data_IF_565096819604
#
_entry.id   IF_565096819604
#
_cell.length_a   1.000
_cell.length_b   1.000
_cell.length_c   1.000
_cell.angle_alpha   90.00
_cell.angle_beta   90.00
_cell.angle_gamma   90.00
#
_symmetry.space_group_name_H-M   'P 1'
#
loop_
_entity.id
_entity.type
_entity.pdbx_description
1 polymer ?
#
# COMPACT_ATOMS: atom_id res chain seq x y z
N UNK A 1 -16.98 4.68 4.95
CA UNK A 1 -16.91 5.44 6.18
C UNK A 1 -16.17 4.33 6.40
N UNK A 2 -14.75 4.66 7.24
CA UNK A 2 -13.81 5.67 7.33
C UNK A 2 -12.99 5.87 6.42
N UNK A 3 -12.58 7.18 6.19
CA UNK A 3 -11.31 7.71 5.86
C UNK A 3 -11.31 8.74 7.06
N UNK A 4 -10.31 8.48 7.81
CA UNK A 4 -10.32 10.05 9.11
C UNK A 4 -9.00 9.62 9.00
N UNK A 5 -8.78 11.30 8.89
CA UNK A 5 -7.03 11.54 9.03
C UNK A 5 -6.98 12.92 9.75
N UNK A 6 -6.36 12.60 10.89
CA UNK A 6 -5.43 14.07 11.11
C UNK A 6 -4.00 13.77 11.34
N UNK A 7 -3.87 14.69 10.05
CA UNK A 7 -1.95 14.95 9.78
C UNK A 7 -2.08 15.63 11.22
N UNK A 8 -0.86 14.56 11.54
CA UNK A 8 0.60 14.65 12.40
C UNK A 8 1.43 14.08 11.65
N UNK A 9 2.80 14.27 11.02
CA UNK A 9 3.69 13.57 9.97
C UNK A 9 3.58 12.08 9.80
N UNK A 10 2.73 11.36 9.67
CA UNK A 10 2.01 9.83 9.75
C UNK A 10 0.76 9.54 8.82
N UNK A 11 0.86 9.00 7.91
CA UNK A 11 -0.45 8.55 7.14
C UNK A 11 -0.63 7.34 7.52
N UNK A 12 -1.91 6.69 7.99
CA UNK A 12 -2.33 5.46 7.62
C UNK A 12 -3.19 5.52 6.92
N UNK A 13 -2.57 4.28 6.45
CA UNK A 13 -2.93 3.50 4.54
C UNK A 13 -4.14 2.61 5.30
N UNK A 14 -5.00 2.26 4.59
CA UNK A 14 -6.32 0.94 5.05
C UNK A 14 -6.34 0.72 3.22
N UNK A 15 -6.55 -0.59 3.34
CA UNK A 15 -6.97 -1.58 2.46
C UNK A 15 -8.22 -0.88 1.96
N UNK A 16 -8.66 -0.67 0.96
CA UNK A 16 -10.62 -0.35 0.98
C UNK A 16 -11.24 -1.49 0.66
N UNK A 17 -11.17 -3.18 1.34
CA UNK A 17 -11.59 -3.85 0.77
C UNK A 17 -10.87 -5.07 1.82
N UNK A 18 -11.76 -6.14 1.82
CA UNK A 18 -11.49 -7.40 2.55
C UNK A 18 -10.30 -8.00 2.00
N UNK A 19 -8.75 -8.03 3.04
CA UNK A 19 -7.72 -8.82 2.39
C UNK A 19 -7.89 -10.20 2.37
N UNK A 20 -8.19 -10.68 0.73
CA UNK A 20 -8.69 -12.02 -0.01
C UNK A 20 -7.59 -13.06 0.61
N UNK A 21 -8.64 -13.61 1.00
CA UNK A 21 -7.84 -15.31 0.98
C UNK A 21 -6.60 -15.89 0.52
N UNK A 22 -6.24 -15.06 -0.05
CA UNK A 22 -4.61 -15.48 -0.82
C UNK A 22 -3.73 -14.76 -0.13
N UNK A 23 -3.17 -16.46 0.34
CA UNK A 23 -1.86 -15.89 0.95
C UNK A 23 -0.79 -15.75 1.09
N UNK A 24 -0.99 -14.00 0.55
CA UNK A 24 0.12 -13.03 0.35
C UNK A 24 -0.36 -12.03 1.28
N UNK A 25 0.27 -10.70 0.77
CA UNK A 25 0.12 -9.76 1.63
C UNK A 25 0.00 -8.65 0.88
N UNK A 26 -0.38 -7.17 1.03
CA UNK A 26 -0.52 -6.07 0.80
C UNK A 26 0.96 -5.20 0.29
N UNK A 27 0.84 -4.82 -0.69
CA UNK A 27 2.19 -3.68 -0.85
C UNK A 27 1.65 -2.40 -1.44
N UNK A 28 2.27 -1.20 -0.21
CA UNK A 28 1.93 0.53 -0.84
C UNK A 28 3.17 0.92 -1.61
N UNK A 29 2.81 1.10 -2.93
CA UNK A 29 3.18 2.09 -4.13
C UNK A 29 3.27 3.26 -3.34
N UNK A 30 4.62 3.69 -3.35
CA UNK A 30 4.46 5.42 -3.18
C UNK A 30 5.10 6.39 -4.13
N UNK A 31 4.06 7.40 -5.14
CA UNK A 31 3.64 8.06 -6.07
C UNK A 31 4.70 7.12 -7.31
N UNK A 32 4.64 5.72 -7.41
CA UNK A 32 4.66 4.92 -8.17
C UNK A 32 3.41 3.96 -8.91
N UNK A 33 3.31 3.74 -9.81
CA UNK A 33 2.08 2.79 -10.20
C UNK A 33 2.45 1.08 -10.02
N UNK A 34 1.21 0.16 -10.06
CA UNK A 34 1.50 -1.00 -9.62
C UNK A 34 2.44 -1.53 -10.44
N UNK A 35 3.18 -2.93 -9.74
CA UNK A 35 3.75 -3.63 -10.78
C UNK A 35 3.25 -4.68 -11.31
N UNK A 36 3.79 -5.45 -13.14
CA UNK A 36 2.86 -5.77 -13.22
C UNK A 36 2.73 -7.56 -12.87
N UNK A 37 1.78 -7.72 -13.15
CA UNK A 37 1.10 -9.42 -12.48
C UNK A 37 2.12 -10.24 -12.67
N UNK A 38 2.63 -11.15 -12.10
CA UNK A 38 3.39 -12.09 -12.17
C UNK A 38 5.10 -11.93 -12.09
N UNK A 39 5.39 -10.13 -11.56
CA UNK A 39 6.66 -9.71 -11.41
C UNK A 39 6.76 -9.44 -9.48
N UNK A 40 8.01 -10.07 -9.54
CA UNK A 40 8.44 -9.50 -7.68
C UNK A 40 8.38 -8.38 -7.21
N UNK A 41 7.48 -7.89 -6.57
CA UNK A 41 7.12 -7.04 -5.72
C UNK A 41 8.82 -6.52 -5.68
N UNK A 42 9.42 -4.68 -6.26
CA UNK A 42 10.80 -4.15 -5.82
C UNK A 42 10.52 -4.04 -3.98
N UNK A 43 11.97 -4.36 -3.41
CA UNK A 43 12.04 -4.07 -2.17
C UNK A 43 12.66 -2.87 -1.83
N UNK A 44 12.18 -1.50 -1.98
CA UNK A 44 13.02 -0.15 -2.58
C UNK A 44 11.64 0.70 -1.58
N UNK A 45 12.41 1.81 -1.24
CA UNK A 45 11.80 3.47 -0.15
C UNK A 45 10.85 3.33 -1.09
N UNK A 46 9.79 3.03 -2.33
CA UNK A 46 9.12 3.15 -2.66
C UNK A 46 7.89 2.20 -2.87
N UNK A 47 8.84 1.14 -2.67
CA UNK A 47 8.08 -0.18 -2.28
C UNK A 47 7.89 -0.65 -0.90
N UNK A 48 6.78 -0.50 0.05
CA UNK A 48 6.49 -0.79 1.17
C UNK A 48 5.48 -2.16 1.33
N UNK A 49 6.77 -3.14 2.49
CA UNK A 49 5.71 -4.46 2.31
C UNK A 49 5.47 -4.80 3.34
N UNK A 50 4.27 -5.30 3.79
CA UNK A 50 3.04 -5.02 4.98
C UNK A 50 2.99 -7.00 5.61
N UNK A 51 3.66 -7.51 5.24
CA UNK A 51 3.39 -9.56 5.59
C UNK A 51 2.66 -9.69 7.10
N UNK A 52 2.92 -8.59 7.86
CA UNK A 52 2.34 -8.36 9.22
C UNK A 52 0.50 -9.62 9.43
N UNK A 53 0.22 -9.25 8.49
CA UNK A 53 -2.08 -8.87 8.44
C UNK A 53 -1.87 -8.15 8.78
N UNK A 54 -1.25 -6.92 9.49
CA UNK A 54 -2.41 -5.36 9.33
C UNK A 54 -3.56 -5.32 8.55
N UNK A 55 -4.01 -4.51 8.91
CA UNK A 55 -5.16 -4.25 7.89
C UNK A 55 -4.67 -2.60 7.57
N UNK A 56 -4.11 -2.25 8.51
CA UNK A 56 -3.79 -0.80 8.02
C UNK A 56 -1.74 -0.88 8.58
N UNK A 57 -1.53 0.67 8.06
CA UNK A 57 0.52 1.02 7.95
C UNK A 57 0.15 2.26 8.16
N UNK A 58 1.47 2.94 9.10
CA UNK A 58 1.21 3.67 9.32
C UNK A 58 2.41 4.39 8.08
N UNK A 59 2.50 5.36 7.52
CA UNK A 59 3.57 5.60 6.42
C UNK A 59 4.30 7.04 6.90
N UNK A 60 5.37 7.37 7.11
CA UNK A 60 6.23 8.47 7.29
C UNK A 60 7.03 8.67 5.77
N UNK A 61 5.71 10.14 5.26
CA UNK A 61 6.07 10.92 3.75
C UNK A 61 6.45 11.95 3.86
N UNK A 62 6.97 12.73 3.32
CA UNK A 62 7.63 14.09 2.77
C UNK A 62 6.03 14.91 3.08
N UNK A 63 6.53 16.05 3.05
CA UNK A 63 5.36 16.98 3.15
C UNK A 63 5.00 17.38 1.31
N UNK A 64 3.49 17.51 1.15
CA UNK A 64 3.29 17.09 0.01
C UNK A 64 1.93 16.39 -0.25
N UNK A 65 1.36 16.18 -1.82
CA UNK A 65 0.50 15.46 -2.39
C UNK A 65 1.35 14.11 -2.43
N UNK A 66 0.77 12.78 -2.25
CA UNK A 66 1.55 11.87 -2.45
C UNK A 66 0.17 10.43 -3.14
N UNK A 67 0.55 9.85 -4.25
CA UNK A 67 -0.30 8.66 -4.75
C UNK A 67 0.55 7.31 -4.09
N UNK A 68 -0.60 7.07 -3.14
CA UNK A 68 -0.40 5.94 -2.87
C UNK A 68 -1.34 4.21 -3.41
N UNK A 69 -0.55 3.64 -4.16
CA UNK A 69 -1.53 2.22 -4.93
C UNK A 69 -1.34 1.12 -3.91
N UNK A 70 -2.21 0.62 -3.05
CA UNK A 70 -1.93 -0.91 -2.36
C UNK A 70 -2.10 -1.96 -3.69
N UNK A 71 -0.97 -2.44 -3.62
CA UNK A 71 -1.01 -4.03 -4.53
C UNK A 71 -0.91 -5.48 -3.60
N UNK A 72 -1.67 -6.22 -4.09
CA UNK A 72 -1.77 -7.81 -3.28
C UNK A 72 -0.26 -8.50 -3.96
N UNK A 73 0.47 -9.36 -3.43
CA UNK A 73 1.12 -10.24 -3.84
C UNK A 73 0.39 -11.77 -3.36
N UNK A 74 1.07 -12.93 -3.90
CA UNK A 74 0.68 -14.35 -4.02
C UNK A 74 1.74 -14.09 -2.58
N UNK A 75 1.63 -16.11 -2.34
CA UNK A 75 2.61 -16.53 -1.29
C UNK A 75 3.95 -16.66 -2.40
N UNK A 76 4.47 -16.49 -3.26
CA UNK A 76 5.40 -16.47 -3.92
C UNK A 76 6.25 -15.30 -4.08
N UNK A 77 5.54 -13.81 -3.49
CA UNK A 77 6.25 -12.78 -3.71
C UNK A 77 5.53 -12.19 -5.24
N UNK A 78 4.99 -12.97 -5.72
CA UNK A 78 4.63 -12.06 -7.32
C UNK A 78 3.05 -11.17 -6.79
N UNK A 79 3.34 -10.04 -7.88
CA UNK A 79 2.39 -9.14 -8.02
C UNK A 79 0.76 -9.65 -8.62
N UNK A 80 -0.10 -9.31 -7.79
CA UNK A 80 -1.60 -9.64 -8.31
C UNK A 80 -2.09 -8.64 -9.12
N UNK A 81 -3.23 -8.70 -9.62
CA UNK A 81 -4.43 -7.88 -10.09
C UNK A 81 -4.80 -7.21 -9.58
N UNK A 82 -4.99 -7.13 -8.15
CA UNK A 82 -5.83 -6.57 -6.89
C UNK A 82 -5.07 -5.31 -6.82
N UNK A 83 -5.47 -4.27 -7.07
CA UNK A 83 -4.92 -2.95 -6.83
C UNK A 83 -6.20 -2.31 -6.18
N UNK A 84 -5.55 -1.18 -5.42
CA UNK A 84 -6.36 0.14 -4.71
C UNK A 84 -5.44 1.06 -4.61
N UNK A 85 -6.24 2.47 -5.13
CA UNK A 85 -5.22 3.98 -4.83
C UNK A 85 -5.71 4.77 -4.31
N UNK A 86 -4.93 5.67 -3.39
CA UNK A 86 -5.90 6.90 -3.06
C UNK A 86 -4.38 7.87 -3.07
N UNK A 87 -4.97 8.86 -2.93
CA UNK A 87 -4.36 9.99 -2.78
C UNK A 87 -4.52 11.13 -1.35
N UNK A 88 -2.95 11.08 -0.45
CA UNK A 88 -2.71 11.51 0.60
C UNK A 88 -2.24 12.76 0.65
N UNK A 89 -2.55 13.72 1.43
CA UNK A 89 -2.12 15.27 1.19
C UNK A 89 -1.36 14.99 3.05
N UNK A 90 0.05 15.21 3.21
CA UNK A 90 1.24 15.22 4.07
C UNK A 90 1.08 17.07 4.56
N UNK A 91 0.91 17.88 5.21
CA UNK A 91 0.99 19.15 5.55
C UNK A 91 2.36 19.61 6.85
#
# INVERSE_FOLDING_TARGET
MAAEFEAADSVTVEPSGELGQAGGHFHVMIDTGAVEVGEAIPNDDSHRHFGDGSSSAELELESGDHDLLLQMDDGEHLALPETDDTTVTVE
#
